data_IF_087790530550
#
_entry.id   IF_087790530550
#
_cell.length_a   1.000
_cell.length_b   1.000
_cell.length_c   1.000
_cell.angle_alpha   90.00
_cell.angle_beta   90.00
_cell.angle_gamma   90.00
#
_symmetry.space_group_name_H-M   'P 1'
#
loop_
_entity.id
_entity.type
_entity.pdbx_description
1 polymer ?
#
# COMPACT_ATOMS: atom_id res chain seq x y z
N UNK A 1 7.84 19.93 -8.32
CA UNK A 1 8.20 19.77 -8.25
C UNK A 1 8.67 20.09 -7.48
N UNK A 2 8.63 19.96 -7.22
CA UNK A 2 9.32 20.09 -6.92
C UNK A 2 9.31 19.91 -5.94
N UNK A 3 8.91 19.76 -5.44
CA UNK A 3 8.55 19.90 -4.76
C UNK A 3 9.35 18.75 -4.51
N UNK A 4 9.49 18.74 -4.10
CA UNK A 4 9.61 18.06 -4.34
C UNK A 4 10.16 17.79 -3.39
N UNK A 5 10.64 18.17 -3.53
CA UNK A 5 11.27 17.98 -3.43
C UNK A 5 11.17 18.12 -2.18
N UNK A 6 11.44 18.21 -2.22
CA UNK A 6 11.59 18.79 -1.07
C UNK A 6 11.78 18.39 -0.42
N UNK A 7 11.51 18.10 -0.28
CA UNK A 7 11.76 18.20 0.47
C UNK A 7 12.18 17.53 1.16
N UNK A 8 12.25 17.08 1.40
CA UNK A 8 12.77 16.69 1.21
C UNK A 8 13.36 16.32 2.04
N UNK A 9 13.25 16.17 1.66
CA UNK A 9 13.54 16.13 2.70
C UNK A 9 13.92 16.43 3.18
N UNK A 10 13.35 16.57 3.49
CA UNK A 10 13.38 16.34 4.50
C UNK A 10 13.84 15.80 4.26
N UNK A 11 14.03 15.44 4.78
CA UNK A 11 14.57 14.58 5.18
C UNK A 11 15.00 15.10 5.85
N UNK A 12 14.50 14.73 6.22
CA UNK A 12 15.51 15.11 6.35
C UNK A 12 15.25 15.03 7.77
N UNK A 13 15.21 14.66 8.03
CA UNK A 13 14.75 14.83 8.54
C UNK A 13 15.58 13.88 9.30
N UNK A 14 15.46 13.42 9.71
CA UNK A 14 15.17 13.00 10.56
C UNK A 14 15.60 12.30 10.90
N UNK A 15 16.01 12.13 11.24
CA UNK A 15 16.98 11.73 11.33
C UNK A 15 17.03 11.03 13.02
N UNK A 16 17.17 11.07 13.07
CA UNK A 16 17.22 10.35 13.92
C UNK A 16 16.62 10.03 14.70
N UNK A 17 16.34 10.02 15.30
CA UNK A 17 16.30 9.64 15.97
C UNK A 17 16.87 8.44 16.95
N UNK A 18 17.09 7.92 16.28
CA UNK A 18 17.48 6.99 16.79
C UNK A 18 17.89 6.44 17.85
N UNK A 19 18.16 6.90 17.67
CA UNK A 19 18.33 6.42 19.50
C UNK A 19 17.61 6.24 20.36
N UNK A 20 16.97 6.55 19.94
CA UNK A 20 16.24 6.16 20.89
C UNK A 20 16.15 4.51 20.68
N UNK A 21 15.98 4.27 20.23
CA UNK A 21 15.48 2.81 20.22
C UNK A 21 16.63 2.32 21.26
N UNK A 22 17.42 2.47 21.28
CA UNK A 22 17.74 1.52 22.26
C UNK A 22 17.68 1.75 22.99
N UNK A 23 17.02 2.03 23.62
CA UNK A 23 16.77 2.59 25.03
C UNK A 23 16.14 1.16 25.36
N UNK A 24 15.27 0.83 24.59
CA UNK A 24 14.55 -0.19 24.85
C UNK A 24 14.30 -1.06 24.81
N UNK A 25 14.90 -1.48 24.17
CA UNK A 25 14.71 -2.93 24.53
C UNK A 25 14.59 -3.45 24.99
N UNK A 26 14.46 -3.23 25.34
CA UNK A 26 13.85 -4.92 26.30
C UNK A 26 12.78 -5.22 26.11
N UNK A 27 12.80 -6.18 25.46
CA UNK A 27 11.53 -6.48 25.44
C UNK A 27 10.59 -6.18 24.89
N UNK A 28 10.43 -5.40 24.73
CA UNK A 28 9.19 -4.41 23.96
C UNK A 28 9.09 -4.94 22.56
N UNK A 29 8.47 -5.06 22.03
CA UNK A 29 8.64 -5.23 20.83
C UNK A 29 10.02 -4.56 20.16
N UNK A 30 10.08 -5.23 18.72
CA UNK A 30 11.54 -4.05 18.16
C UNK A 30 10.81 -3.11 17.85
N UNK A 31 12.02 -2.28 17.96
CA UNK A 31 11.42 -0.93 17.33
C UNK A 31 12.10 -0.67 15.74
N UNK A 32 12.70 -1.16 15.30
CA UNK A 32 13.39 -1.76 14.20
C UNK A 32 13.72 -2.71 13.18
N UNK A 33 13.50 -2.72 12.20
CA UNK A 33 13.97 -3.65 11.59
C UNK A 33 14.98 -3.33 10.57
N UNK A 34 15.78 -4.27 10.31
CA UNK A 34 16.79 -4.21 9.03
C UNK A 34 16.58 -3.98 8.05
N UNK A 35 17.30 -3.42 7.10
CA UNK A 35 17.11 -3.31 5.33
C UNK A 35 16.95 -4.55 4.78
N UNK A 36 17.29 -5.72 5.18
CA UNK A 36 16.98 -6.94 5.11
C UNK A 36 15.65 -7.42 5.45
N UNK A 37 15.14 -6.92 6.58
CA UNK A 37 13.39 -7.51 6.69
C UNK A 37 12.61 -6.76 6.00
N UNK A 38 13.17 -5.58 5.46
CA UNK A 38 12.28 -5.07 4.36
C UNK A 38 12.31 -5.13 3.27
N UNK A 39 13.81 -5.75 2.54
CA UNK A 39 13.60 -6.34 1.37
C UNK A 39 12.87 -7.71 1.01
N UNK A 40 12.21 -8.25 2.12
CA UNK A 40 11.51 -9.47 2.25
C UNK A 40 9.64 -9.03 1.41
N UNK A 41 9.30 -7.92 1.71
CA UNK A 41 8.16 -7.40 1.26
C UNK A 41 8.40 -6.68 -0.25
N UNK A 42 7.69 -7.11 -0.88
CA UNK A 42 7.70 -7.04 -2.23
C UNK A 42 6.69 -5.99 -2.64
N UNK A 43 7.08 -4.77 -2.73
CA UNK A 43 6.20 -3.96 -2.62
C UNK A 43 6.31 -3.60 -4.32
N UNK A 44 5.20 -3.30 -5.14
CA UNK A 44 4.73 -3.13 -6.74
C UNK A 44 4.05 -1.71 -6.67
N UNK A 45 4.31 -1.55 -7.95
CA UNK A 45 2.93 -0.41 -8.56
C UNK A 45 2.35 -0.78 -8.94
N UNK A 46 0.96 -0.95 -8.94
CA UNK A 46 -0.23 -1.01 -9.54
C UNK A 46 -0.98 -0.31 -10.27
N UNK A 47 -1.66 -0.01 -11.22
CA UNK A 47 -2.89 0.32 -11.97
C UNK A 47 -4.10 -0.44 -11.31
N UNK A 48 -5.20 0.06 -10.72
CA UNK A 48 -6.69 0.23 -10.58
C UNK A 48 -6.85 -0.18 -12.31
N UNK A 49 -7.09 -1.61 -13.20
CA UNK A 49 -8.06 -1.59 -13.85
C UNK A 49 -9.78 -1.88 -13.93
N UNK A 50 -10.15 -2.62 -12.83
CA UNK A 50 -11.71 -2.22 -12.48
C UNK A 50 -11.11 -2.25 -11.13
N UNK A 51 -12.57 -1.72 -10.26
CA UNK A 51 -13.26 -1.85 -8.85
C UNK A 51 -14.12 -1.58 -9.09
N UNK A 52 -14.85 -2.62 -8.25
CA UNK A 52 -16.35 -2.48 -8.01
C UNK A 52 -17.37 -3.16 -6.62
N UNK A 53 -18.15 -2.99 -6.16
CA UNK A 53 -18.86 -2.88 -5.01
C UNK A 53 -19.14 -4.77 -4.95
N UNK A 54 -19.19 -5.70 -3.49
CA UNK A 54 -18.66 -6.65 -3.50
C UNK A 54 -20.00 -7.28 -3.07
N UNK A 55 -21.29 -7.51 -3.33
CA UNK A 55 -22.63 -8.09 -3.02
C UNK A 55 -22.25 -8.72 -1.43
N UNK A 56 -23.07 -8.33 -0.25
CA UNK A 56 -23.01 -8.73 0.91
C UNK A 56 -21.29 -8.22 1.77
N UNK A 57 -20.71 -7.46 0.78
CA UNK A 57 -20.05 -6.73 1.81
C UNK A 57 -19.99 -4.98 1.99
N UNK A 58 -20.01 -5.27 3.56
CA UNK A 58 -19.97 -3.62 3.13
C UNK A 58 -18.82 -2.56 3.65
N UNK A 59 -17.61 -3.44 3.58
CA UNK A 59 -16.42 -2.41 3.68
C UNK A 59 -15.27 -2.72 2.42
N UNK A 60 -15.81 -3.82 2.06
CA UNK A 60 -14.77 -3.95 0.80
C UNK A 60 -15.52 -3.37 0.06
N UNK A 61 -13.89 -3.06 -1.44
CA UNK A 61 -14.16 -3.21 -2.33
C UNK A 61 -13.22 -4.85 -3.63
N UNK A 62 -14.02 -4.50 -4.70
CA UNK A 62 -12.63 -5.85 -5.51
C UNK A 62 -12.70 -5.13 -5.97
N UNK A 63 -10.91 -5.06 -5.92
CA UNK A 63 -9.86 -4.55 -7.11
C UNK A 63 -9.49 -5.13 -8.32
N UNK A 64 -9.09 -4.91 -9.63
CA UNK A 64 -8.58 -5.91 -10.30
C UNK A 64 -7.20 -4.83 -10.82
N UNK A 65 -5.67 -5.76 -10.10
CA UNK A 65 -4.48 -4.54 -10.45
C UNK A 65 -3.38 -5.38 -11.51
N UNK A 66 -2.88 -4.60 -12.32
CA UNK A 66 -1.73 -4.99 -13.00
C UNK A 66 -0.87 -3.92 -12.43
N UNK A 67 -0.03 -5.12 -12.36
CA UNK A 67 1.44 -5.23 -11.70
C UNK A 67 2.27 -5.40 -12.46
N UNK A 68 1.91 -5.46 -13.83
CA UNK A 68 2.84 -5.62 -15.03
C UNK A 68 3.04 -7.26 -15.33
N UNK A 69 2.20 -8.20 -14.60
CA UNK A 69 2.02 -9.50 -15.14
C UNK A 69 1.44 -9.86 -16.11
N UNK A 70 1.25 -11.26 -16.30
CA UNK A 70 0.25 -11.42 -18.01
C UNK A 70 -1.09 -11.65 -17.11
N UNK A 71 -1.19 -11.79 -16.22
CA UNK A 71 -2.90 -12.15 -15.34
C UNK A 71 -2.73 -10.85 -14.33
N UNK A 72 -3.75 -10.24 -14.61
CA UNK A 72 -4.38 -8.94 -13.53
C UNK A 72 -4.30 -9.67 -12.13
N UNK A 73 -4.19 -9.37 -11.22
CA UNK A 73 -4.68 -9.63 -9.61
C UNK A 73 -5.64 -9.42 -8.60
N UNK A 74 -6.85 -9.91 -8.26
CA UNK A 74 -7.97 -9.47 -7.61
C UNK A 74 -7.22 -9.49 -6.09
N UNK A 75 -7.58 -8.18 -5.54
CA UNK A 75 -7.42 -7.76 -4.44
C UNK A 75 -8.82 -7.05 -4.04
N UNK A 76 -9.22 -7.34 -2.37
CA UNK A 76 -10.16 -6.88 -1.83
C UNK A 76 -9.61 -6.15 -0.84
N UNK A 77 -10.00 -4.97 -1.14
CA UNK A 77 -9.34 -3.88 0.12
C UNK A 77 -10.83 -2.98 0.89
N UNK A 78 -10.55 -2.94 2.23
CA UNK A 78 -11.58 -2.48 3.10
C UNK A 78 -11.88 -0.85 3.28
N UNK A 79 -11.44 0.02 1.55
CA UNK A 79 -12.02 1.23 1.00
C UNK A 79 -13.25 1.96 0.95
N UNK A 80 -13.77 0.79 1.13
CA UNK A 80 -15.59 1.24 -0.07
C UNK A 80 -16.14 2.66 1.18
N UNK A 81 -16.00 2.96 1.97
CA UNK A 81 -16.12 3.94 2.59
C UNK A 81 -15.56 5.16 1.90
N UNK A 82 -14.42 5.01 1.94
CA UNK A 82 -13.68 6.14 1.37
C UNK A 82 -13.61 6.57 -0.21
N UNK A 83 -13.51 5.43 -1.28
CA UNK A 83 -14.00 5.77 -2.57
C UNK A 83 -15.33 5.39 -3.15
N UNK A 84 -15.58 5.78 -4.07
CA UNK A 84 -16.21 5.18 -5.12
C UNK A 84 -15.85 4.08 -6.21
N UNK A 85 -15.95 2.99 -6.77
CA UNK A 85 -15.14 2.71 -7.41
C UNK A 85 -14.64 2.93 -8.67
N UNK A 86 -15.73 3.86 -9.09
CA UNK A 86 -15.52 4.86 -10.62
C UNK A 86 -14.11 5.45 -10.39
N UNK A 87 -13.93 6.20 -9.66
CA UNK A 87 -13.24 6.94 -9.27
C UNK A 87 -11.89 6.40 -9.26
N UNK A 88 -11.75 4.81 -8.81
CA UNK A 88 -10.33 4.62 -8.74
C UNK A 88 -10.08 3.82 -10.04
N UNK A 89 -10.68 4.03 -10.92
CA UNK A 89 -10.10 3.20 -12.36
C UNK A 89 -8.88 4.25 -12.87
N UNK A 90 -8.15 3.49 -13.52
CA UNK A 90 -7.09 3.89 -14.26
C UNK A 90 -5.37 4.65 -12.87
N UNK A 91 -6.20 4.71 -11.85
CA UNK A 91 -5.17 5.04 -10.46
C UNK A 91 -3.84 3.88 -10.24
N UNK A 92 -2.91 4.62 -9.68
CA UNK A 92 -1.63 3.85 -9.50
C UNK A 92 -1.79 3.73 -8.15
N UNK A 93 -1.28 2.79 -7.58
CA UNK A 93 -1.27 2.72 -5.96
C UNK A 93 -0.01 1.79 -5.30
N UNK A 94 0.37 1.70 -4.64
CA UNK A 94 1.71 0.50 -4.46
C UNK A 94 0.97 -0.23 -3.45
N UNK A 95 1.32 -2.00 -3.42
CA UNK A 95 0.82 -2.79 -3.43
C UNK A 95 1.71 -4.16 -3.00
N UNK A 96 1.70 -4.70 -1.88
CA UNK A 96 2.20 -5.71 -1.08
C UNK A 96 2.09 -6.91 -2.47
N UNK A 97 2.80 -7.35 -2.93
CA UNK A 97 2.42 -8.34 -4.01
C UNK A 97 3.29 -10.02 -3.80
N UNK A 98 4.05 -10.31 -2.59
CA UNK A 98 4.42 -10.96 -2.02
C UNK A 98 3.81 -11.86 -1.00
N UNK A 99 2.56 -11.00 -0.66
CA UNK A 99 1.82 -11.62 0.03
C UNK A 99 0.83 -12.82 -0.25
N UNK A 100 0.94 -13.65 1.07
CA UNK A 100 0.23 -14.88 0.32
C UNK A 100 -1.22 -14.80 0.09
N UNK A 101 -1.65 -15.31 -0.35
CA UNK A 101 -2.85 -15.14 -0.92
C UNK A 101 -3.99 -15.78 0.28
N UNK A 102 -4.88 -14.72 0.13
CA UNK A 102 -6.34 -15.05 1.36
C UNK A 102 -7.28 -15.00 1.08
N UNK A 103 -8.19 -16.49 1.39
CA UNK A 103 -9.11 -16.85 0.84
C UNK A 103 -10.23 -16.10 1.43
N UNK A 104 -10.89 -15.79 0.96
CA UNK A 104 -11.85 -14.55 1.88
C UNK A 104 -13.69 -15.59 1.16
N UNK A 105 -14.79 -14.66 1.96
CA UNK A 105 -15.74 -15.40 1.52
C UNK A 105 -16.19 -14.75 0.17
N UNK A 106 -15.40 -13.52 -0.20
CA UNK A 106 -15.94 -13.53 -1.72
C UNK A 106 -14.91 -13.79 -2.77
N UNK A 107 -13.77 -14.48 -2.45
CA UNK A 107 -13.02 -14.81 -3.49
C UNK A 107 -11.19 -14.58 -2.77
N UNK A 108 -10.54 -14.40 -4.13
CA UNK A 108 -9.06 -14.92 -3.50
C UNK A 108 -8.81 -13.86 -3.10
N UNK A 109 -8.32 -12.85 -2.08
CA UNK A 109 -7.04 -11.76 -2.47
C UNK A 109 -5.76 -12.10 -2.61
N UNK A 110 -5.17 -11.31 -3.98
CA UNK A 110 -3.94 -11.86 -3.81
C UNK A 110 -3.12 -10.81 -3.68
N UNK A 111 -2.93 -10.29 -2.66
CA UNK A 111 -2.59 -9.22 -2.47
C UNK A 111 -2.85 -7.98 -1.12
N UNK A 112 -2.30 -7.28 -1.24
CA UNK A 112 -2.68 -5.98 -0.08
C UNK A 112 -2.23 -4.13 -0.90
N UNK A 113 -3.51 -3.78 -1.09
CA UNK A 113 -2.81 -1.98 -1.04
C UNK A 113 -3.00 -1.76 -0.30
N UNK A 114 -2.02 -0.42 0.07
CA UNK A 114 -1.42 0.49 1.19
C UNK A 114 -2.33 1.83 0.63
N UNK A 115 -3.10 2.01 2.01
CA UNK A 115 -3.89 2.96 2.34
C UNK A 115 -2.74 3.96 3.95
N UNK A 116 -3.13 4.71 4.16
CA UNK A 116 -2.62 5.60 4.92
C UNK A 116 -4.02 6.21 6.08
N UNK A 117 -4.24 5.60 7.26
CA UNK A 117 -5.38 6.22 8.05
C UNK A 117 -4.88 6.48 9.21
N UNK A 118 -5.73 6.91 10.04
CA UNK A 118 -5.17 7.53 11.80
C UNK A 118 -6.40 7.03 12.74
N UNK A 119 -6.61 8.13 13.75
CA UNK A 119 -7.54 7.81 14.75
C UNK A 119 -8.58 8.44 13.95
N UNK A 120 -8.30 9.87 12.97
CA UNK A 120 -9.41 10.43 12.67
C UNK A 120 -9.81 9.85 11.78
N UNK A 121 -11.46 10.01 11.15
CA UNK A 121 -12.24 9.59 9.96
C UNK A 121 -11.09 10.05 8.65
N UNK A 122 -11.42 8.97 7.68
CA UNK A 122 -10.65 8.86 6.03
C UNK A 122 -9.42 7.64 6.25
N UNK A 123 -9.70 7.45 5.07
CA UNK A 123 -8.56 6.02 4.46
C UNK A 123 -8.32 7.08 3.27
N UNK A 124 -6.79 7.09 3.07
CA UNK A 124 -6.53 8.14 2.06
C UNK A 124 -5.16 6.94 0.81
N UNK A 125 -5.62 6.39 0.27
CA UNK A 125 -5.07 5.35 -0.60
C UNK A 125 -3.33 6.04 -1.27
N UNK A 126 -2.94 5.12 -1.46
CA UNK A 126 -1.09 5.91 -1.16
C UNK A 126 -1.18 6.09 -2.84
N UNK A 127 -0.17 6.83 -3.96
CA UNK A 127 -0.07 6.85 -4.88
C UNK A 127 1.21 7.32 -5.36
N UNK A 128 1.85 7.14 -6.39
CA UNK A 128 3.07 7.46 -6.64
C UNK A 128 2.87 8.41 -7.28
N UNK A 129 4.15 9.38 -7.38
CA UNK A 129 4.07 10.65 -8.42
C UNK A 129 4.28 10.26 -9.73
N UNK A 130 4.08 11.12 -11.01
CA UNK A 130 3.72 10.72 -11.89
C UNK A 130 4.80 10.24 -12.88
N UNK A 131 4.94 9.68 -13.77
CA UNK A 131 6.06 8.85 -13.78
C UNK A 131 5.97 7.04 -14.12
N UNK A 132 5.60 6.97 -12.59
CA UNK A 132 5.39 5.72 -12.59
C UNK A 132 4.84 4.59 -13.22
N UNK A 133 5.04 3.07 -13.15
CA UNK A 133 4.96 2.91 -14.53
C UNK A 133 4.03 1.23 -13.53
N UNK A 134 3.42 0.61 -13.78
CA UNK A 134 2.74 -0.54 -13.31
C UNK A 134 3.92 -1.74 -13.35
N UNK A 135 4.09 -1.97 -11.97
CA UNK A 135 5.39 -3.53 -11.95
C UNK A 135 6.68 -2.54 -11.61
N UNK A 136 6.67 -1.61 -11.42
CA UNK A 136 8.04 -0.81 -10.80
C UNK A 136 7.80 -1.14 -9.15
N UNK A 137 9.20 -1.61 -8.85
CA UNK A 137 9.23 -1.53 -7.36
C UNK A 137 9.31 -0.73 -6.31
N UNK A 138 8.83 -0.70 -5.69
CA UNK A 138 8.92 -0.02 -4.65
C UNK A 138 10.12 -0.20 -3.27
N UNK A 139 11.32 0.72 -3.34
CA UNK A 139 12.04 0.18 -3.06
C UNK A 139 13.13 1.44 -1.51
#
# INVERSE_FOLDING_TARGET
KAAAATRTGAAAAPPSPAPAGEGRGEGEAPSHISIDDFTKIELRIARIVNAEHVDGADKLLKLTLDIGEARHRTVFAGIKSAYDPAALVGRLTPMVANLAPRKMKFGLSEGMVLAASGDGPGIFLLAPDIGAQPGMRVQ
#
